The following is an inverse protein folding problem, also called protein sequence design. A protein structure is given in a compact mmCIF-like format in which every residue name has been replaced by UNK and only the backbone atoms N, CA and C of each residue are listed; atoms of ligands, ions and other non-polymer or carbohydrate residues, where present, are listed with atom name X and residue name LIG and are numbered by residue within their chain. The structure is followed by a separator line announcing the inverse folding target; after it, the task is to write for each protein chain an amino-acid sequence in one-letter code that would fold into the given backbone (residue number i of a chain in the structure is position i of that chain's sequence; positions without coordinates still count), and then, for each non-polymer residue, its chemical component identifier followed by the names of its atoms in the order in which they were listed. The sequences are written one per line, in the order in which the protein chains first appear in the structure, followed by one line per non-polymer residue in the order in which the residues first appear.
data_IF_846880946873
#
_entry.id   IF_846880946873
#
_cell.length_a   1.000
_cell.length_b   1.000
_cell.length_c   1.000
_cell.angle_alpha   90.00
_cell.angle_beta   90.00
_cell.angle_gamma   90.00
#
_symmetry.space_group_name_H-M   'P 1'
#
loop_
_entity.id
_entity.type
_entity.pdbx_description
1 polymer ?
#
# COMPACT_ATOMS: atom_id res chain seq x y z
N UNK A 1 0.81 -54.21 2.13
CA UNK A 1 1.46 -52.83 2.03
C UNK A 1 2.07 -52.74 0.74
N UNK A 2 1.84 -51.22 0.21
CA UNK A 2 2.46 -50.83 -0.68
C UNK A 2 1.85 -49.75 -1.22
N UNK A 3 2.28 -48.61 -0.68
CA UNK A 3 1.35 -47.21 -1.33
C UNK A 3 2.61 -46.53 -1.91
N UNK A 4 2.17 -47.12 -3.05
CA UNK A 4 2.68 -46.05 -4.62
C UNK A 4 2.84 -44.11 -3.81
N UNK A 5 3.58 -43.60 -3.47
CA UNK A 5 3.91 -42.35 -3.40
C UNK A 5 3.41 -41.71 -5.22
N UNK A 6 2.93 -41.06 -5.84
CA UNK A 6 2.67 -40.31 -7.18
C UNK A 6 3.78 -39.11 -6.90
N UNK A 7 4.49 -38.78 -7.15
CA UNK A 7 5.37 -37.56 -7.46
C UNK A 7 4.71 -36.85 -8.01
N UNK A 8 4.03 -35.75 -7.82
CA UNK A 8 3.45 -34.36 -8.58
C UNK A 8 4.95 -33.99 -9.26
N UNK A 9 4.50 -33.96 -10.71
CA UNK A 9 5.50 -33.07 -11.32
C UNK A 9 5.78 -31.50 -11.18
N UNK A 10 6.88 -31.48 -10.68
CA UNK A 10 7.26 -29.86 -10.40
C UNK A 10 6.88 -29.15 -11.72
N UNK A 11 5.58 -28.46 -11.58
CA UNK A 11 5.77 -27.43 -12.75
C UNK A 11 6.70 -26.40 -13.00
N UNK A 12 7.11 -26.46 -14.28
CA UNK A 12 8.13 -25.55 -14.53
C UNK A 12 7.51 -24.19 -14.18
N UNK A 13 8.65 -23.16 -13.67
CA UNK A 13 8.24 -21.78 -13.29
C UNK A 13 8.13 -21.20 -14.34
N UNK A 14 6.55 -20.71 -14.29
CA UNK A 14 5.82 -20.00 -15.73
C UNK A 14 6.93 -18.79 -16.52
N UNK A 15 7.16 -19.08 -17.42
CA UNK A 15 7.49 -17.97 -18.17
C UNK A 15 6.29 -16.74 -18.73
N UNK A 16 5.96 -16.38 -17.20
CA UNK A 16 4.71 -14.92 -16.96
C UNK A 16 5.91 -14.20 -16.78
N UNK A 17 7.26 -13.80 -17.03
CA UNK A 17 8.30 -12.24 -16.90
C UNK A 17 7.86 -12.01 -17.88
N UNK A 18 6.37 -11.62 -18.44
CA UNK A 18 6.33 -11.65 -20.37
C UNK A 18 5.92 -9.61 -20.23
N UNK A 19 6.82 -8.80 -20.24
CA UNK A 19 6.85 -7.32 -20.59
C UNK A 19 6.43 -6.68 -19.31
N UNK A 20 7.15 -6.24 -18.26
CA UNK A 20 7.02 -5.49 -17.63
C UNK A 20 7.78 -4.15 -18.00
N UNK A 21 6.56 -2.93 -17.87
CA UNK A 21 7.84 -1.68 -17.88
C UNK A 21 8.83 -1.38 -17.14
N UNK A 22 10.00 -0.98 -17.67
CA UNK A 22 10.95 -0.46 -16.42
C UNK A 22 11.44 0.62 -17.08
N UNK A 23 11.88 1.25 -15.47
CA UNK A 23 12.12 3.02 -15.22
C UNK A 23 13.77 2.90 -15.87
N UNK A 24 14.04 3.68 -16.70
CA UNK A 24 15.12 4.24 -17.19
C UNK A 24 15.45 5.63 -16.87
N UNK A 25 16.80 5.59 -16.05
CA UNK A 25 17.52 6.65 -14.98
C UNK A 25 19.29 6.75 -15.70
N UNK A 26 19.90 7.71 -15.42
CA UNK A 26 21.46 7.94 -15.78
C UNK A 26 21.80 6.83 -14.34
N UNK A 27 22.54 6.20 -14.67
CA UNK A 27 23.10 5.32 -13.04
C UNK A 27 22.67 4.16 -13.14
N UNK A 28 21.55 3.50 -13.66
CA UNK A 28 21.06 2.49 -13.07
C UNK A 28 21.90 1.61 -13.56
N UNK A 29 22.77 1.01 -14.67
CA UNK A 29 23.60 0.14 -15.25
C UNK A 29 24.62 0.23 -13.97
N UNK A 30 24.99 1.38 -13.12
CA UNK A 30 26.22 0.82 -12.17
C UNK A 30 25.43 0.44 -10.79
N UNK A 31 24.52 0.97 -10.49
CA UNK A 31 23.80 0.73 -9.01
C UNK A 31 22.70 -0.55 -9.31
N UNK A 32 22.17 -1.33 -10.46
CA UNK A 32 21.62 -2.94 -10.61
C UNK A 32 21.78 -3.55 -9.94
N UNK A 33 23.50 -3.98 -9.56
CA UNK A 33 23.65 -5.32 -9.07
C UNK A 33 24.61 -4.49 -7.91
N UNK A 34 24.36 -3.34 -7.49
CA UNK A 34 25.35 -2.64 -6.52
C UNK A 34 25.19 -3.08 -4.90
N UNK A 35 24.20 -3.67 -4.74
CA UNK A 35 23.79 -3.88 -3.53
C UNK A 35 24.19 -5.69 -3.21
N UNK A 36 25.01 -6.00 -4.78
CA UNK A 36 25.81 -7.22 -4.28
C UNK A 36 26.94 -7.20 -4.09
N UNK A 37 27.44 -6.09 -4.35
CA UNK A 37 29.12 -5.34 -3.79
C UNK A 37 29.53 -4.46 -2.89
N UNK A 38 28.30 -4.35 -1.85
CA UNK A 38 28.31 -4.06 -0.72
C UNK A 38 28.98 -4.75 0.27
N UNK A 39 30.42 -4.51 0.98
CA UNK A 39 30.93 -5.41 2.04
C UNK A 39 29.83 -5.31 3.15
N UNK A 40 29.66 -6.70 3.73
CA UNK A 40 28.76 -6.96 4.70
C UNK A 40 29.96 -6.23 5.95
N UNK A 41 29.85 -5.80 6.86
CA UNK A 41 30.13 -4.97 8.13
C UNK A 41 29.49 -6.08 9.08
N UNK A 42 30.49 -6.83 10.38
CA UNK A 42 29.33 -7.08 11.73
C UNK A 42 28.80 -5.59 12.26
N UNK A 43 27.57 -6.34 12.60
CA UNK A 43 27.53 -4.75 14.48
C UNK A 43 28.13 -5.19 15.39
N UNK A 44 28.51 -4.00 15.62
CA UNK A 44 29.43 -3.94 16.54
C UNK A 44 29.01 -3.29 18.03
N UNK A 45 28.64 -4.02 19.12
CA UNK A 45 27.95 -3.63 20.21
C UNK A 45 28.77 -2.45 20.79
N UNK A 46 27.93 -1.30 21.05
CA UNK A 46 28.13 0.01 22.11
C UNK A 46 28.14 0.07 23.19
N UNK A 47 28.86 -0.50 24.28
CA UNK A 47 28.15 -0.61 25.49
C UNK A 47 28.07 0.14 26.22
N UNK A 48 28.29 1.60 26.05
CA UNK A 48 27.88 2.98 26.56
C UNK A 48 26.27 2.92 26.21
N UNK A 49 25.87 2.97 25.09
CA UNK A 49 24.74 3.31 24.68
C UNK A 49 23.65 2.44 24.36
N UNK A 50 23.89 1.18 24.88
CA UNK A 50 22.86 0.12 25.30
C UNK A 50 22.02 0.55 26.47
N UNK A 51 20.64 -0.10 26.82
CA UNK A 51 19.73 -0.66 27.88
C UNK A 51 19.63 -1.68 28.28
N UNK A 52 20.44 -2.62 29.07
CA UNK A 52 20.55 -3.33 29.06
C UNK A 52 21.60 -4.63 28.55
N UNK A 53 21.76 -5.80 28.36
CA UNK A 53 22.28 -6.81 27.81
C UNK A 53 22.20 -6.18 26.25
N UNK A 54 23.35 -6.42 25.69
CA UNK A 54 23.69 -6.68 23.71
C UNK A 54 22.57 -8.09 23.25
N UNK A 55 21.41 -7.74 22.86
CA UNK A 55 20.55 -8.72 22.31
C UNK A 55 20.46 -8.57 20.87
N UNK A 56 20.69 -9.84 20.10
CA UNK A 56 20.29 -9.76 18.36
C UNK A 56 18.79 -9.82 18.51
N UNK A 57 18.38 -10.47 19.65
CA UNK A 57 17.08 -11.34 19.82
C UNK A 57 15.65 -9.62 19.95
N UNK A 58 16.66 -8.87 20.90
CA UNK A 58 15.79 -7.45 21.22
C UNK A 58 15.72 -6.97 20.19
N UNK A 59 15.34 -5.21 20.72
CA UNK A 59 14.89 -4.16 19.53
C UNK A 59 16.78 -3.55 19.27
N UNK A 60 16.96 -2.82 18.73
CA UNK A 60 18.37 -2.79 17.87
C UNK A 60 18.22 -1.28 17.50
N UNK A 61 19.15 -0.25 17.76
CA UNK A 61 19.42 1.13 17.31
C UNK A 61 20.82 0.43 16.53
N UNK A 62 21.14 0.83 14.86
CA UNK A 62 21.57 0.77 14.01
C UNK A 62 22.76 2.39 13.74
N UNK A 63 24.17 2.52 14.35
CA UNK A 63 24.24 3.80 14.00
C UNK A 63 25.20 3.44 12.77
N UNK A 64 24.81 3.71 11.38
CA UNK A 64 25.85 3.89 10.73
C UNK A 64 25.13 4.36 8.85
N UNK A 65 25.79 4.47 7.89
CA UNK A 65 25.01 4.29 6.42
C UNK A 65 24.17 3.09 6.40
N UNK A 66 22.86 3.41 6.10
CA UNK A 66 21.72 2.38 5.89
C UNK A 66 21.92 1.05 5.23
N UNK A 67 22.67 1.78 4.34
CA UNK A 67 22.77 0.68 2.95
C UNK A 67 23.91 -0.28 3.58
N UNK A 68 25.11 0.00 4.19
CA UNK A 68 25.79 -1.08 5.03
C UNK A 68 25.07 -1.75 6.19
N UNK A 69 24.07 -0.90 7.15
CA UNK A 69 23.22 -1.46 7.87
C UNK A 69 22.45 -2.68 7.49
N UNK A 70 22.03 -2.18 6.76
CA UNK A 70 20.84 -3.47 5.85
C UNK A 70 21.55 -4.53 5.54
N UNK A 71 22.63 -4.61 4.92
CA UNK A 71 23.78 -5.37 4.33
C UNK A 71 23.97 -5.97 5.33
N UNK A 72 24.17 -5.86 6.86
CA UNK A 72 24.56 -6.44 7.89
C UNK A 72 23.61 -7.37 8.67
N UNK A 73 22.21 -6.87 8.19
CA UNK A 73 20.87 -7.57 8.86
C UNK A 73 20.59 -9.00 7.86
N UNK A 74 21.01 -9.18 7.14
CA UNK A 74 20.40 -9.90 6.00
C UNK A 74 21.00 -11.57 6.79
N UNK A 75 22.27 -11.37 7.09
CA UNK A 75 22.33 -12.88 7.54
C UNK A 75 21.72 -13.93 8.60
N UNK A 76 20.69 -12.78 9.61
CA UNK A 76 20.23 -13.05 10.40
C UNK A 76 18.59 -12.79 10.31
N UNK A 77 18.12 -11.70 9.20
CA UNK A 77 16.75 -10.99 9.08
C UNK A 77 16.56 -11.26 7.68
N UNK A 78 17.24 -11.89 6.98
CA UNK A 78 16.68 -12.10 5.65
C UNK A 78 14.92 -13.12 5.95
N UNK A 79 14.29 -12.50 5.09
CA UNK A 79 13.13 -13.36 5.12
C UNK A 79 11.96 -13.43 6.70
N UNK A 80 12.47 -12.53 6.99
CA UNK A 80 11.61 -12.43 8.67
C UNK A 80 11.30 -11.01 8.98
N UNK A 81 11.03 -10.36 8.29
CA UNK A 81 11.02 -8.52 8.61
C UNK A 81 9.57 -8.51 8.31
N UNK A 82 8.40 -8.18 9.29
CA UNK A 82 7.01 -8.68 8.84
C UNK A 82 6.79 -6.87 8.50
N UNK A 83 7.07 -5.99 8.62
CA UNK A 83 7.10 -4.12 8.50
C UNK A 83 8.24 -3.64 8.08
N UNK A 84 8.44 -2.83 6.86
CA UNK A 84 9.19 -1.90 6.60
C UNK A 84 8.59 -0.56 7.09
N UNK A 85 8.88 0.25 7.56
CA UNK A 85 8.32 1.88 7.54
C UNK A 85 9.62 2.72 7.22
N UNK A 86 9.34 3.72 6.18
CA UNK A 86 10.65 4.54 5.89
C UNK A 86 10.19 5.28 5.04
N UNK A 87 10.82 6.69 5.80
CA UNK A 87 10.99 8.36 5.69
C UNK A 87 11.91 8.69 4.79
N UNK A 88 12.28 8.00 3.49
CA UNK A 88 13.39 9.32 2.37
C UNK A 88 13.38 9.94 2.26
N UNK A 89 14.17 10.99 2.10
CA UNK A 89 14.18 12.02 1.76
C UNK A 89 13.49 12.80 0.34
N UNK A 90 12.92 13.72 0.45
CA UNK A 90 11.48 13.76 -0.72
C UNK A 90 12.00 14.71 -2.21
N UNK A 91 13.68 14.66 -1.90
CA UNK A 91 13.98 15.92 -2.83
C UNK A 91 13.39 17.01 -3.59
N UNK A 92 13.10 17.70 -2.17
CA UNK A 92 12.41 19.18 -2.73
C UNK A 92 13.56 19.77 -3.26
N UNK A 93 14.85 19.63 -3.34
CA UNK A 93 15.79 20.41 -3.83
C UNK A 93 16.20 21.92 -3.22
N UNK A 94 15.83 21.67 -2.12
CA UNK A 94 16.37 23.06 -1.13
C UNK A 94 17.08 22.04 -0.08
N UNK A 95 17.72 21.29 -0.07
CA UNK A 95 18.52 20.25 0.81
C UNK A 95 19.92 20.74 1.41
N UNK A 96 20.66 21.55 0.04
CA UNK A 96 22.14 22.14 0.24
C UNK A 96 23.36 20.79 0.17
N UNK A 97 22.76 19.12 0.39
CA UNK A 97 23.89 18.27 0.56
C UNK A 97 23.73 17.31 -0.84
N UNK A 98 24.58 16.79 -0.83
CA UNK A 98 25.01 15.71 -1.99
C UNK A 98 24.55 14.15 -1.90
N UNK A 99 24.29 13.39 -3.02
CA UNK A 99 23.73 11.69 -2.68
C UNK A 99 25.27 11.48 -2.37
N UNK A 100 25.80 10.40 -1.57
CA UNK A 100 27.10 10.29 -1.45
C UNK A 100 26.83 8.38 -1.23
N UNK A 101 26.38 8.00 -2.80
CA UNK A 101 26.80 6.19 -2.46
C UNK A 101 27.57 6.02 -2.94
N UNK A 102 28.70 4.91 -1.87
CA UNK A 102 29.70 4.33 -1.99
C UNK A 102 30.42 3.33 -3.13
N UNK A 103 29.61 3.76 -4.46
CA UNK A 103 29.09 2.88 -5.51
C UNK A 103 30.98 2.72 -6.12
N UNK A 104 31.34 1.08 -6.33
CA UNK A 104 32.03 0.75 -6.76
C UNK A 104 32.99 1.63 -8.11
N UNK A 105 32.25 2.47 -9.29
CA UNK A 105 32.76 3.25 -10.24
C UNK A 105 33.01 5.12 -9.56
N UNK A 106 34.71 4.76 -9.79
CA UNK A 106 35.01 6.55 -9.66
C UNK A 106 34.25 7.55 -10.05
N UNK A 107 33.91 6.97 -11.41
CA UNK A 107 32.95 8.21 -11.95
C UNK A 107 31.73 8.48 -11.20
N UNK A 108 31.19 7.35 -11.02
CA UNK A 108 29.82 7.56 -10.27
C UNK A 108 29.87 8.71 -8.95
N UNK A 109 30.81 8.20 -8.41
CA UNK A 109 31.66 8.92 -7.02
C UNK A 109 31.83 9.94 -7.12
N UNK A 110 32.29 10.28 -8.03
CA UNK A 110 32.30 11.69 -8.77
C UNK A 110 30.96 12.76 -9.09
N UNK A 111 30.81 11.99 -9.64
CA UNK A 111 29.19 12.56 -10.16
C UNK A 111 28.36 13.10 -9.21
N UNK A 112 28.22 11.39 -8.23
CA UNK A 112 27.15 11.73 -7.01
C UNK A 112 27.49 12.68 -6.02
N UNK A 113 29.01 12.60 -5.77
CA UNK A 113 29.78 13.82 -4.97
C UNK A 113 29.50 15.61 -5.64
N UNK A 114 30.16 15.64 -6.53
CA UNK A 114 30.22 16.62 -7.24
C UNK A 114 29.22 17.78 -7.43
N UNK A 115 27.62 17.79 -7.41
CA UNK A 115 26.95 18.86 -7.51
C UNK A 115 25.95 18.60 -6.44
N UNK A 116 25.62 19.60 -5.62
CA UNK A 116 24.37 19.61 -4.77
C UNK A 116 22.98 18.85 -5.54
N UNK A 117 22.29 18.75 -4.75
CA UNK A 117 21.15 18.19 -5.15
C UNK A 117 20.29 19.72 -4.67
N UNK A 118 20.40 20.55 -5.96
CA UNK A 118 19.60 22.03 -6.12
C UNK A 118 18.46 21.47 -6.56
N UNK A 119 17.33 22.39 -6.57
CA UNK A 119 16.47 22.68 -7.79
C UNK A 119 16.67 22.35 -8.99
N UNK A 120 18.19 23.37 -9.77
CA UNK A 120 18.24 23.35 -10.74
C UNK A 120 19.20 22.29 -11.37
N UNK A 121 19.50 21.74 -10.58
CA UNK A 121 20.26 19.78 -11.18
C UNK A 121 19.21 19.31 -11.92
N UNK A 122 19.23 19.12 -13.04
CA UNK A 122 18.37 18.06 -13.86
C UNK A 122 18.79 16.83 -13.52
N UNK A 123 19.61 16.32 -13.50
CA UNK A 123 19.86 14.94 -12.89
C UNK A 123 19.65 14.53 -11.50
N UNK A 124 18.92 15.28 -10.61
CA UNK A 124 18.50 15.17 -9.18
C UNK A 124 17.66 13.84 -8.97
N UNK A 125 16.56 13.97 -10.07
CA UNK A 125 15.57 12.33 -10.17
C UNK A 125 16.74 11.21 -10.13
N UNK A 126 17.68 11.52 -11.39
CA UNK A 126 18.24 10.45 -11.43
C UNK A 126 19.44 9.41 -10.32
N UNK A 127 19.76 10.84 -10.05
CA UNK A 127 20.82 10.68 -8.36
C UNK A 127 19.73 9.64 -6.93
N UNK A 128 18.40 10.58 -7.37
CA UNK A 128 17.86 9.84 -6.32
C UNK A 128 17.49 8.29 -6.04
N UNK A 129 17.46 8.05 -7.46
CA UNK A 129 16.93 6.70 -7.53
C UNK A 129 17.86 5.80 -7.51
N UNK A 130 19.31 6.33 -7.50
CA UNK A 130 20.75 6.25 -7.78
C UNK A 130 20.72 5.11 -6.29
N UNK A 131 20.51 6.31 -5.40
CA UNK A 131 20.50 5.78 -3.74
C UNK A 131 19.48 5.26 -3.81
N UNK A 132 18.31 4.92 -3.80
CA UNK A 132 17.22 4.13 -3.14
C UNK A 132 17.56 2.60 -4.01
N UNK A 133 17.86 2.77 -4.93
CA UNK A 133 17.44 1.21 -5.71
C UNK A 133 18.30 0.14 -5.24
N UNK A 134 19.76 0.37 -4.42
CA UNK A 134 20.07 -0.83 -4.30
C UNK A 134 19.50 -1.13 -2.46
N UNK A 135 19.03 -0.03 -1.95
CA UNK A 135 18.18 0.14 -0.61
C UNK A 135 17.28 -0.51 -0.61
N UNK A 136 16.19 -0.13 -1.87
CA UNK A 136 15.09 -1.16 -1.96
C UNK A 136 14.97 -2.24 -1.90
N UNK A 137 16.45 -2.84 -2.88
CA UNK A 137 16.31 -4.60 -3.31
C UNK A 137 16.77 -5.38 -1.90
N UNK A 138 17.22 -4.42 -1.19
CA UNK A 138 17.58 -4.95 0.31
C UNK A 138 16.63 -5.33 1.07
N UNK A 139 15.86 -4.21 1.20
CA UNK A 139 14.72 -4.07 2.17
C UNK A 139 13.78 -5.37 1.79
N UNK A 140 13.63 -5.48 0.23
CA UNK A 140 12.88 -6.67 -0.47
C UNK A 140 13.32 -8.05 0.33
N UNK A 141 14.60 -7.98 0.58
CA UNK A 141 15.04 -9.22 0.66
C UNK A 141 14.93 -9.23 2.19
N UNK A 142 14.74 -8.79 2.92
CA UNK A 142 14.47 -8.69 4.82
C UNK A 142 13.42 -8.98 4.80
N UNK A 143 12.08 -8.90 4.00
CA UNK A 143 10.58 -9.03 4.46
C UNK A 143 10.52 -10.40 4.43
N UNK A 144 10.01 -10.57 5.53
CA UNK A 144 8.92 -12.11 5.26
C UNK A 144 8.04 -12.14 4.20
N UNK A 145 7.37 -13.26 3.53
CA UNK A 145 6.35 -13.48 2.68
C UNK A 145 5.06 -12.69 3.25
N UNK A 146 4.92 -12.77 4.62
CA UNK A 146 3.52 -11.97 4.82
C UNK A 146 4.30 -10.50 5.12
N UNK A 147 4.93 -10.24 4.97
CA UNK A 147 5.30 -8.67 5.10
C UNK A 147 5.05 -7.71 4.29
N UNK A 148 5.13 -6.57 4.84
CA UNK A 148 4.61 -5.28 4.15
C UNK A 148 5.84 -4.15 4.09
N UNK A 149 6.16 -3.22 2.86
CA UNK A 149 6.76 -2.11 3.17
C UNK A 149 6.06 -0.89 2.88
N UNK A 150 6.11 0.66 3.42
CA UNK A 150 5.59 1.55 3.53
C UNK A 150 6.30 2.39 3.45
N UNK A 151 6.15 3.71 2.39
CA UNK A 151 6.71 4.64 2.11
C UNK A 151 6.33 5.86 1.97
N UNK A 152 6.79 6.81 2.72
CA UNK A 152 6.37 8.15 2.52
C UNK A 152 7.23 9.36 1.96
N UNK A 153 6.50 10.11 0.93
CA UNK A 153 6.32 10.71 -0.38
C UNK A 153 5.85 12.05 -0.19
N UNK A 154 6.79 12.71 -1.31
CA UNK A 154 5.76 14.14 -1.37
C UNK A 154 6.07 13.55 -2.89
N UNK A 155 4.71 14.79 -3.63
CA UNK A 155 5.11 14.79 -5.32
C UNK A 155 6.19 14.87 -6.12
N UNK A 156 7.50 15.39 -5.32
CA UNK A 156 8.21 15.03 -5.71
C UNK A 156 9.17 13.72 -6.80
N UNK A 157 9.18 12.86 -5.84
CA UNK A 157 9.42 11.42 -6.55
C UNK A 157 8.36 10.23 -6.08
N UNK A 158 7.08 10.61 -5.40
CA UNK A 158 5.76 9.35 -5.52
C UNK A 158 6.35 8.71 -6.82
N UNK A 159 5.69 9.46 -8.16
CA UNK A 159 6.01 8.64 -9.16
C UNK A 159 6.98 7.77 -9.67
N UNK A 160 7.96 8.24 -10.03
CA UNK A 160 9.46 7.31 -9.76
C UNK A 160 9.99 6.39 -8.59
N UNK A 161 9.47 7.02 -7.34
CA UNK A 161 9.49 5.65 -6.47
C UNK A 161 8.56 4.78 -6.76
N UNK A 162 7.37 4.76 -7.10
CA UNK A 162 6.07 3.75 -7.63
C UNK A 162 6.91 2.58 -9.26
N UNK A 163 7.02 3.45 -9.86
CA UNK A 163 8.02 2.71 -11.14
C UNK A 163 9.29 1.75 -10.69
N UNK A 164 10.15 2.09 -9.88
CA UNK A 164 10.95 1.59 -9.17
C UNK A 164 10.85 0.54 -8.10
N UNK A 165 9.43 0.82 -7.28
CA UNK A 165 8.98 -0.03 -6.27
C UNK A 165 8.17 -1.26 -7.29
N UNK A 166 7.44 -0.87 -8.11
CA UNK A 166 6.77 -2.04 -9.53
C UNK A 166 8.53 -2.86 -9.77
N UNK A 167 8.90 -2.06 -10.72
CA UNK A 167 10.54 -2.97 -11.22
C UNK A 167 10.94 -4.02 -10.16
N UNK A 168 11.05 -3.70 -8.69
CA UNK A 168 12.04 -4.44 -7.75
C UNK A 168 11.15 -5.14 -7.30
N UNK A 169 9.28 -4.90 -6.90
CA UNK A 169 8.83 -5.99 -6.33
C UNK A 169 7.84 -6.58 -7.27
N UNK A 170 7.64 -6.31 -8.36
CA UNK A 170 6.58 -6.62 -9.21
C UNK A 170 5.26 -5.31 -8.96
N UNK A 171 4.20 -5.49 -10.50
CA UNK A 171 3.64 -4.52 -10.10
C UNK A 171 1.85 -5.21 -9.49
N UNK A 172 2.00 -6.46 -9.40
CA UNK A 172 1.12 -7.12 -8.77
C UNK A 172 1.22 -6.93 -7.13
N UNK A 173 2.52 -6.61 -6.33
CA UNK A 173 2.93 -6.41 -5.49
C UNK A 173 2.11 -4.96 -4.43
N UNK A 174 1.44 -4.42 -5.42
CA UNK A 174 1.25 -2.94 -5.03
C UNK A 174 -0.16 -3.20 -3.98
N UNK A 175 -0.05 -2.57 -3.29
CA UNK A 175 -1.46 -2.68 -2.12
C UNK A 175 -2.08 -1.41 -2.23
N UNK A 176 -1.50 -0.31 -2.24
CA UNK A 176 -2.05 0.88 -2.41
C UNK A 176 -1.34 2.12 -2.18
N UNK A 177 -1.89 3.51 -2.48
CA UNK A 177 -1.58 4.47 -1.85
C UNK A 177 -2.45 4.71 -1.00
N UNK A 178 -2.09 5.03 0.24
CA UNK A 178 -2.81 5.76 1.19
C UNK A 178 -2.53 7.42 1.50
N UNK A 179 -3.42 8.34 1.51
CA UNK A 179 -3.32 10.02 1.04
C UNK A 179 -3.34 10.45 2.76
N UNK A 180 -1.87 10.95 3.22
CA UNK A 180 -1.86 11.27 4.70
C UNK A 180 -2.19 12.94 4.64
N UNK A 181 -2.94 13.38 5.44
CA UNK A 181 -3.51 14.94 5.43
C UNK A 181 -2.69 15.33 6.17
N UNK A 182 -1.54 16.26 5.94
CA UNK A 182 -0.58 16.69 6.34
C UNK A 182 -1.19 18.32 6.92
N UNK A 183 -1.79 18.76 6.51
CA UNK A 183 -2.74 20.24 6.73
C UNK A 183 -4.36 20.30 6.75
N UNK A 184 -5.06 21.34 7.69
CA UNK A 184 -6.12 21.29 7.79
C UNK A 184 -6.60 22.29 7.23
N UNK A 185 -5.70 23.25 7.15
CA UNK A 185 -6.13 25.11 6.79
C UNK A 185 -5.53 25.17 5.29
N UNK A 186 -6.19 25.62 4.26
CA UNK A 186 -6.28 25.64 2.92
C UNK A 186 -5.28 27.13 2.90
N UNK A 187 -4.50 27.20 1.97
CA UNK A 187 -3.26 27.84 1.92
C UNK A 187 -4.07 29.07 0.85
N UNK A 188 -4.88 29.93 1.11
CA UNK A 188 -5.16 30.51 -0.14
C UNK A 188 -4.12 31.61 -0.62
N UNK A 189 -3.02 31.36 -0.13
CA UNK A 189 -2.39 32.49 -1.51
C UNK A 189 -1.42 31.39 -2.34
N UNK A 190 -1.79 30.02 -2.34
CA UNK A 190 -1.53 29.46 -3.52
C UNK A 190 -1.91 29.71 -5.04
N UNK A 191 -1.03 29.99 -5.70
CA UNK A 191 -2.07 30.35 -6.90
C UNK A 191 -2.69 28.82 -7.78
N UNK A 192 -2.36 27.93 -7.38
CA UNK A 192 -3.60 26.82 -7.77
C UNK A 192 -3.74 25.99 -7.07
N UNK A 193 -3.63 25.01 -6.57
CA UNK A 193 -4.38 24.29 -5.64
C UNK A 193 -3.14 23.88 -3.95
N UNK A 194 -4.05 24.08 -2.76
CA UNK A 194 -3.27 23.94 -1.81
C UNK A 194 -2.91 22.61 -1.59
N UNK A 195 -1.76 21.75 -1.41
CA UNK A 195 -0.77 20.71 -1.02
C UNK A 195 -1.38 20.66 0.02
N UNK A 196 -2.29 20.04 0.59
CA UNK A 196 -2.41 19.62 2.16
C UNK A 196 -2.21 18.19 2.57
N UNK A 197 -1.65 17.06 1.15
CA UNK A 197 -1.20 16.10 1.85
C UNK A 197 0.25 14.99 1.04
N UNK A 198 0.10 13.96 1.61
CA UNK A 198 1.29 13.67 1.36
C UNK A 198 0.57 12.02 1.12
N UNK A 199 2.04 10.96 0.32
CA UNK A 199 1.71 10.59 -0.05
C UNK A 199 1.91 8.83 0.85
N UNK A 200 1.27 7.99 1.08
CA UNK A 200 2.00 6.52 1.77
C UNK A 200 1.96 5.23 0.90
N UNK A 201 2.91 4.84 -0.02
CA UNK A 201 3.05 4.09 -1.09
C UNK A 201 3.06 3.01 0.07
N UNK A 202 1.99 1.86 -0.50
CA UNK A 202 2.35 0.15 0.29
C UNK A 202 2.48 -0.69 -0.43
N UNK A 203 3.34 -1.81 -0.18
CA UNK A 203 3.63 -3.08 -1.46
C UNK A 203 3.79 -4.11 -0.18
N UNK A 204 3.50 -4.90 -0.59
CA UNK A 204 3.75 -6.73 0.15
C UNK A 204 4.69 -7.21 -0.85
N UNK A 205 5.79 -8.11 0.20
CA UNK A 205 6.25 -8.85 -0.43
C UNK A 205 5.61 -10.34 -1.40
N UNK A 206 4.43 -10.43 -0.79
CA UNK A 206 3.44 -11.47 -1.86
C UNK A 206 2.40 -11.24 -1.36
N UNK A 207 1.28 -10.21 -1.94
CA UNK A 207 -0.15 -9.72 -2.03
C UNK A 207 -1.01 -10.53 -1.56
N UNK A 208 -0.72 -12.18 -1.48
CA UNK A 208 -1.77 -13.08 -1.50
C UNK A 208 -1.70 -13.70 0.21
N UNK A 209 -0.38 -13.43 0.33
CA UNK A 209 0.30 -13.82 1.69
C UNK A 209 0.03 -12.64 2.99
N UNK A 210 -0.02 -11.38 2.59
CA UNK A 210 0.69 -10.51 3.09
C UNK A 210 -0.55 -10.25 4.70
N UNK A 211 -0.26 -9.82 5.56
CA UNK A 211 -1.41 -9.65 6.71
C UNK A 211 -1.03 -7.83 7.16
N UNK A 212 -2.40 -7.48 6.63
CA UNK A 212 -2.85 -6.08 7.14
C UNK A 212 -3.44 -6.33 8.49
N UNK A 213 -3.29 -6.03 9.59
CA UNK A 213 -4.36 -5.81 11.30
C UNK A 213 -5.07 -4.92 10.95
N UNK A 214 -6.05 -5.41 11.08
CA UNK A 214 -7.34 -3.98 11.55
C UNK A 214 -6.93 -3.48 13.05
N UNK A 215 -7.17 -2.20 13.24
CA UNK A 215 -7.53 -1.68 15.07
C UNK A 215 -8.16 -2.80 15.76
N UNK A 216 -8.01 -2.74 16.82
CA UNK A 216 -8.97 -2.67 17.97
C UNK A 216 -10.32 -2.06 17.87
N UNK A 217 -11.60 -2.28 18.34
CA UNK A 217 -12.58 -1.70 18.14
C UNK A 217 -12.88 -0.46 19.22
N UNK A 218 -12.72 0.81 19.23
CA UNK A 218 -12.87 1.69 20.30
C UNK A 218 -14.22 1.47 21.18
N UNK A 219 -14.47 1.61 22.10
CA UNK A 219 -15.67 1.96 22.73
C UNK A 219 -17.09 2.98 21.82
N UNK A 220 -16.54 4.16 21.88
CA UNK A 220 -17.29 4.74 20.92
C UNK A 220 -17.58 3.73 19.44
N UNK A 221 -16.77 3.25 18.94
CA UNK A 221 -17.24 2.50 17.87
C UNK A 221 -18.21 1.72 18.34
N UNK A 222 -18.18 0.83 19.49
CA UNK A 222 -19.29 -0.27 19.95
C UNK A 222 -20.28 0.48 20.52
N UNK A 223 -20.46 1.80 20.97
CA UNK A 223 -21.26 2.42 21.56
C UNK A 223 -22.27 2.86 20.08
N UNK A 224 -22.01 2.90 19.38
CA UNK A 224 -22.91 2.61 17.73
C UNK A 224 -24.05 1.76 17.46
N UNK A 225 -23.64 0.37 17.95
CA UNK A 225 -24.59 -1.02 17.86
C UNK A 225 -25.49 -0.62 19.03
N UNK A 226 -26.68 -1.52 18.58
CA UNK A 226 -27.61 -1.14 19.66
C UNK A 226 -29.07 -2.46 18.82
N UNK A 227 -29.22 -3.29 20.10
CA UNK A 227 -30.24 -4.08 19.85
C UNK A 227 -31.81 -3.37 20.05
N UNK A 228 -32.14 -2.40 19.43
CA UNK A 228 -33.67 -2.13 19.91
C UNK A 228 -34.92 -2.89 20.25
N UNK A 229 -35.12 -3.65 18.74
CA UNK A 229 -36.13 -4.53 18.60
C UNK A 229 -35.32 -6.16 19.33
N UNK A 230 -34.86 -6.72 20.32
CA UNK A 230 -33.88 -7.84 20.68
C UNK A 230 -33.43 -8.78 19.55
N UNK A 231 -33.23 -8.54 18.39
CA UNK A 231 -32.25 -9.16 17.44
C UNK A 231 -31.46 -10.52 17.25
N UNK A 232 -31.95 -11.73 17.29
CA UNK A 232 -30.85 -12.71 18.09
C UNK A 232 -29.58 -12.63 17.69
N UNK A 233 -29.08 -11.91 16.92
CA UNK A 233 -27.72 -11.77 16.18
C UNK A 233 -27.05 -10.76 17.32
N UNK A 234 -27.74 -10.03 17.93
CA UNK A 234 -26.90 -9.32 19.02
C UNK A 234 -27.19 -7.88 18.46
N UNK A 235 -25.98 -6.92 18.95
CA UNK A 235 -26.01 -5.51 18.85
C UNK A 235 -25.71 -5.12 16.99
N UNK A 236 -26.67 -4.15 16.64
CA UNK A 236 -26.62 -3.69 15.11
C UNK A 236 -27.05 -2.45 15.17
N UNK A 237 -26.21 -1.89 13.76
CA UNK A 237 -26.30 -0.41 13.59
C UNK A 237 -26.52 -0.44 12.39
N UNK A 238 -27.44 0.86 11.84
CA UNK A 238 -28.11 1.06 10.69
C UNK A 238 -26.88 1.70 10.02
N UNK A 239 -26.51 0.73 8.06
CA UNK A 239 -25.71 1.11 7.82
C UNK A 239 -26.32 2.01 6.53
N UNK A 240 -26.29 2.49 5.40
CA UNK A 240 -26.75 3.22 4.28
C UNK A 240 -26.81 1.89 3.67
N UNK A 241 -28.05 2.04 2.84
CA UNK A 241 -28.53 1.28 1.95
C UNK A 241 -28.07 1.06 0.36
N UNK A 242 -26.68 1.46 0.18
CA UNK A 242 -26.10 1.91 -1.02
C UNK A 242 -24.85 0.93 -1.16
N UNK A 243 -25.72 -0.19 -2.04
CA UNK A 243 -24.85 -1.48 -2.33
C UNK A 243 -24.72 -1.19 -3.81
N UNK A 244 -23.44 -1.89 -4.19
CA UNK A 244 -23.10 -2.44 -5.97
C UNK A 244 -24.14 -3.52 -6.18
N UNK A 245 -23.83 -4.52 -5.14
CA UNK A 245 -24.35 -6.19 -5.39
C UNK A 245 -25.56 -6.51 -4.66
N UNK A 246 -26.04 -7.29 -4.72
CA UNK A 246 -27.13 -8.28 -4.38
C UNK A 246 -26.64 -9.54 -3.68
N UNK A 247 -26.84 -9.40 -2.54
CA UNK A 247 -26.69 -10.80 -1.76
C UNK A 247 -27.95 -11.05 -1.37
N UNK A 248 -28.21 -12.75 -1.06
CA UNK A 248 -29.03 -13.24 -0.74
C UNK A 248 -29.78 -13.35 0.67
N UNK A 249 -28.90 -12.90 1.44
CA UNK A 249 -29.26 -12.47 2.62
C UNK A 249 -29.36 -10.90 3.05
N UNK A 250 -29.64 -10.62 1.83
CA UNK A 250 -30.13 -8.78 1.85
C UNK A 250 -31.28 -8.63 1.08
N UNK A 251 -31.68 -9.64 0.89
CA UNK A 251 -33.28 -9.99 -0.02
C UNK A 251 -34.27 -9.73 0.96
N UNK A 252 -35.06 -8.97 1.57
CA UNK A 252 -36.17 -9.25 1.99
C UNK A 252 -37.13 -8.67 1.39
N UNK A 253 -38.45 -9.58 1.56
CA UNK A 253 -39.96 -9.83 1.24
C UNK A 253 -40.43 -8.64 1.39
N UNK A 254 -41.08 -7.58 0.81
CA UNK A 254 -41.97 -6.61 1.60
C UNK A 254 -43.41 -6.65 1.48
N UNK A 255 -44.46 -6.47 2.80
CA UNK A 255 -45.78 -6.91 2.79
C UNK A 255 -46.02 -5.63 2.63
N UNK A 256 -46.72 -5.30 1.41
CA UNK A 256 -47.74 -4.48 1.25
C UNK A 256 -49.18 -4.42 1.84
N UNK A 257 -50.01 -3.47 2.05
CA UNK A 257 -51.61 -3.61 2.03
C UNK A 257 -51.80 -3.03 0.66
N UNK A 258 -52.92 -3.55 0.52
CA UNK A 258 -53.57 -5.23 0.54
C UNK A 258 -52.73 -6.69 0.60
N UNK A 259 -52.57 -7.28 1.31
CA UNK A 259 -51.35 -7.79 1.48
C UNK A 259 -50.91 -8.98 0.37
N UNK A 260 -50.56 -8.34 -0.90
CA UNK A 260 -49.64 -8.54 -1.93
C UNK A 260 -47.92 -8.69 -1.10
N UNK A 261 -47.62 -9.55 -1.32
CA UNK A 261 -45.91 -9.19 -1.02
C UNK A 261 -45.45 -9.24 -2.53
N UNK A 262 -44.18 -8.16 -2.47
CA UNK A 262 -43.82 -8.55 -3.43
C UNK A 262 -41.57 -8.67 -3.40
N UNK A 263 -41.61 -9.12 -3.79
CA UNK A 263 -39.40 -8.78 -4.15
C UNK A 263 -39.07 -7.45 -4.55
N UNK A 264 -38.32 -6.63 -4.22
CA UNK A 264 -37.41 -5.54 -5.42
C UNK A 264 -37.11 -6.51 -6.02
N UNK A 265 -36.90 -5.58 -7.12
CA UNK A 265 -36.81 -6.10 -8.61
C UNK A 265 -35.30 -5.67 -8.63
N UNK A 266 -35.24 -7.67 -9.60
CA UNK A 266 -33.17 -7.49 -9.29
C UNK A 266 -32.65 -5.97 -10.08
N UNK A 267 -32.11 -5.33 -9.41
CA UNK A 267 -31.44 -4.14 -9.97
C UNK A 267 -30.35 -3.18 -8.81
N UNK A 268 -29.70 -2.68 -9.23
CA UNK A 268 -29.10 -1.93 -8.45
C UNK A 268 -29.37 -0.37 -7.88
N UNK A 269 -29.27 -0.21 -6.79
CA UNK A 269 -29.69 0.83 -5.91
C UNK A 269 -28.73 2.11 -6.10
N UNK A 270 -29.10 2.81 -6.95
CA UNK A 270 -28.01 4.01 -7.38
C UNK A 270 -28.89 5.48 -6.66
N UNK A 271 -27.92 6.30 -5.80
CA UNK A 271 -28.04 7.85 -5.14
C UNK A 271 -28.76 8.85 -6.30
N UNK A 272 -29.45 9.39 -5.71
CA UNK A 272 -30.13 10.95 -6.60
C UNK A 272 -29.36 11.86 -6.56
N UNK A 273 -28.36 12.19 -7.23
CA UNK A 273 -28.19 13.20 -8.06
C UNK A 273 -28.06 13.40 -9.31
N UNK A 274 -29.03 13.63 -9.94
CA UNK A 274 -28.92 13.86 -11.51
C UNK A 274 -28.00 13.01 -12.33
N UNK A 275 -28.20 11.67 -12.48
CA UNK A 275 -28.43 11.39 -14.25
C UNK A 275 -28.39 9.89 -14.23
N UNK A 276 -29.58 9.83 -14.38
CA UNK A 276 -29.84 8.00 -14.81
C UNK A 276 -30.13 7.46 -14.00
N UNK A 277 -30.69 6.88 -13.01
CA UNK A 277 -31.57 5.80 -12.29
C UNK A 277 -32.63 5.73 -12.17
N UNK A 278 -33.69 5.04 -12.07
CA UNK A 278 -34.96 4.95 -11.47
C UNK A 278 -35.23 3.14 -12.10
N UNK A 279 -35.84 2.84 -10.53
CA UNK A 279 -36.49 1.78 -9.59
C UNK A 279 -36.02 1.52 -8.63
N UNK A 280 -36.45 1.83 -7.50
CA UNK A 280 -36.57 1.92 -6.09
C UNK A 280 -37.63 2.77 -5.50
N UNK A 281 -38.65 1.88 -4.32
CA UNK A 281 -39.93 2.94 -4.02
C UNK A 281 -39.39 4.40 -3.30
N UNK A 282 -39.96 5.39 -3.40
CA UNK A 282 -39.98 6.73 -2.41
C UNK A 282 -40.96 5.80 -1.33
N UNK A 283 -41.03 5.44 -0.03
CA UNK A 283 -42.14 5.87 1.05
C UNK A 283 -42.21 7.47 1.15
N UNK A 284 -43.47 7.36 -0.03
CA UNK A 284 -43.69 8.75 0.61
C UNK A 284 -45.70 8.85 0.22
N UNK A 285 -46.16 8.32 1.13
CA UNK A 285 -47.97 8.19 0.60
C UNK A 285 -48.27 9.62 0.24
N UNK A 286 -48.56 9.04 -1.03
CA UNK A 286 -49.98 10.41 -1.63
C UNK A 286 -50.52 9.33 -3.29
N UNK A 287 -51.67 9.24 -3.45
CA UNK A 287 -52.10 8.20 -4.14
C UNK A 287 -51.05 8.24 -6.07
N UNK A 288 -51.30 7.46 -6.03
CA UNK A 288 -51.27 6.85 -7.52
C UNK A 288 -52.03 5.82 -7.97
N UNK A 289 -52.71 5.20 -9.20
CA UNK A 289 -53.56 4.49 -9.62
C UNK A 289 -53.02 4.03 -10.72
N UNK A 290 -52.39 2.78 -10.73
CA UNK A 290 -51.53 2.05 -11.76
C UNK A 290 -52.26 1.04 -12.16
N UNK A 291 -52.48 0.83 -13.20
CA UNK A 291 -52.91 -0.40 -13.94
C UNK A 291 -52.17 -1.89 -14.31
N UNK A 292 -52.60 -2.74 -14.08
CA UNK A 292 -52.02 -4.21 -14.54
C UNK A 292 -51.84 -4.09 -15.81
N UNK A 293 -50.54 -4.22 -16.36
CA UNK A 293 -50.61 -4.83 -17.85
C UNK A 293 -51.19 -6.30 -18.44
N UNK A 294 -52.58 -6.14 -19.11
CA UNK A 294 -52.86 -7.59 -19.57
C UNK A 294 -51.79 -8.48 -19.74
N UNK A 295 -52.73 -9.68 -18.99
CA UNK A 295 -52.24 -11.20 -19.18
C UNK A 295 -52.24 -11.85 -20.14
N UNK A 296 -51.23 -12.66 -20.40
CA UNK A 296 -51.22 -13.10 -21.73
C UNK A 296 -51.74 -14.41 -21.74
N UNK A 297 -52.66 -14.15 -22.92
CA UNK A 297 -53.55 -15.40 -22.58
C UNK A 297 -52.80 -16.82 -22.71
#
# INVERSE_FOLDING_TARGET
MRHSARIRPIAPLSQAHAAMPEIVFKGKEYVYNHHLTVPYRPLLAHPDKGIGPADLAGNLIIHGDNLHALKSLLPRYAGAVDLIFIDPPYNTGNEGWCYSDGVNSPIMKAWLSSNPVDAEDMLRHDKWLCMMWPRLVLLRELLSEHGSLWMTLDDNEVHRARMVLDEIFGEEAYVGTLIWQKKYSTKSDTRFFSESHEYLLVYAKDIEQVRINGLARTEDQDAAYKNPDNDPRGDWASDNLLRTEARDYAIFRSRGRPARSFYPPLGVVGDTTATKSMNCWPTTVSGLVWTEPPDPD
#
